data_IF_902915321886
#
_entry.id   IF_902915321886
#
_cell.length_a   1.000
_cell.length_b   1.000
_cell.length_c   1.000
_cell.angle_alpha   90.00
_cell.angle_beta   90.00
_cell.angle_gamma   90.00
#
_symmetry.space_group_name_H-M   'P 1'
#
loop_
_entity.id
_entity.type
_entity.pdbx_description
1 polymer ?
#
# COMPACT_ATOMS: atom_id res chain seq x y z
N UNK A 1 25.52 26.10 26.17
CA UNK A 1 26.25 24.89 25.58
C UNK A 1 25.51 24.89 24.07
N UNK A 2 26.81 24.70 23.34
CA UNK A 2 26.24 24.56 21.86
C UNK A 2 25.37 23.76 22.07
N UNK A 3 24.24 23.85 20.99
CA UNK A 3 23.01 22.62 20.82
C UNK A 3 23.88 22.10 19.62
N UNK A 4 23.48 20.53 19.98
CA UNK A 4 24.15 19.51 19.47
C UNK A 4 23.28 19.32 18.16
N UNK A 5 24.05 19.86 16.65
CA UNK A 5 22.73 19.67 15.33
C UNK A 5 22.67 18.30 15.01
N UNK A 6 21.48 17.81 14.72
CA UNK A 6 21.02 16.71 14.07
C UNK A 6 22.09 16.50 12.63
N UNK A 7 22.70 15.38 12.21
CA UNK A 7 23.82 15.48 11.15
C UNK A 7 22.94 14.16 10.57
N UNK A 8 22.81 14.50 9.23
CA UNK A 8 21.94 13.59 8.16
C UNK A 8 23.26 13.59 6.62
N UNK A 9 23.47 12.06 6.54
CA UNK A 9 24.31 11.85 5.75
C UNK A 9 23.64 11.76 4.48
N UNK A 10 23.70 12.09 3.14
CA UNK A 10 22.91 11.79 2.00
C UNK A 10 23.67 10.36 1.17
N UNK A 11 23.21 9.61 0.46
CA UNK A 11 24.10 8.87 -0.65
C UNK A 11 24.37 9.26 -1.46
N UNK A 12 24.80 10.40 -2.12
CA UNK A 12 25.44 11.13 -2.65
C UNK A 12 27.19 11.73 -1.86
N UNK A 13 27.19 11.31 -0.55
CA UNK A 13 28.03 11.83 0.43
C UNK A 13 28.03 13.23 0.91
N UNK A 14 26.79 14.06 0.39
CA UNK A 14 26.14 14.99 0.99
C UNK A 14 26.07 15.44 2.43
N UNK A 15 26.54 16.07 3.41
CA UNK A 15 26.16 16.09 4.88
C UNK A 15 24.85 17.61 4.97
N UNK A 16 24.21 17.31 5.51
CA UNK A 16 22.95 18.67 6.04
C UNK A 16 23.32 18.02 7.70
N UNK A 17 22.57 19.88 8.54
CA UNK A 17 23.28 20.13 9.54
C UNK A 17 21.63 20.30 9.78
N UNK A 18 20.73 20.23 10.86
CA UNK A 18 19.32 20.89 11.28
C UNK A 18 19.37 20.41 12.91
N UNK A 19 18.82 21.89 13.50
CA UNK A 19 18.28 21.65 14.78
C UNK A 19 17.22 20.52 15.25
N UNK A 20 16.21 20.26 14.09
CA UNK A 20 15.01 19.40 13.69
C UNK A 20 15.05 18.43 12.62
N UNK A 21 15.01 17.06 13.03
CA UNK A 21 14.70 16.06 11.86
C UNK A 21 13.74 15.54 11.65
N UNK A 22 12.76 15.30 10.63
CA UNK A 22 11.53 14.70 11.40
C UNK A 22 11.25 13.57 10.20
N UNK A 23 11.08 12.36 10.51
CA UNK A 23 11.30 10.96 10.34
C UNK A 23 9.75 10.65 9.66
N UNK A 24 9.64 11.07 8.02
CA UNK A 24 8.45 10.55 7.32
C UNK A 24 8.77 9.76 5.88
N UNK A 25 9.68 8.54 6.55
CA UNK A 25 10.17 7.72 5.78
C UNK A 25 9.39 6.68 5.43
N UNK A 26 8.61 6.16 5.86
CA UNK A 26 7.18 5.05 5.84
C UNK A 26 7.63 4.30 6.62
N UNK A 27 7.15 2.69 7.19
CA UNK A 27 7.34 1.88 8.17
C UNK A 27 8.51 1.09 8.33
N UNK A 28 9.39 1.30 6.89
CA UNK A 28 11.31 0.93 7.08
C UNK A 28 11.91 1.82 7.55
N UNK A 29 11.41 3.23 8.17
CA UNK A 29 12.12 4.29 8.52
C UNK A 29 13.37 4.13 8.85
N UNK A 30 14.47 4.39 8.30
CA UNK A 30 15.61 4.27 8.81
C UNK A 30 16.43 5.49 9.63
N UNK A 31 15.67 6.44 9.75
CA UNK A 31 15.82 7.48 10.71
C UNK A 31 14.98 7.51 11.79
N UNK A 32 14.13 6.42 12.08
CA UNK A 32 13.24 6.08 13.59
C UNK A 32 14.21 4.78 13.75
N UNK A 33 15.09 4.27 13.04
CA UNK A 33 15.82 3.14 13.65
C UNK A 33 17.11 3.89 14.14
N UNK A 34 17.74 4.90 13.73
CA UNK A 34 18.88 5.58 14.18
C UNK A 34 18.42 6.29 15.41
N UNK A 35 17.55 6.48 15.50
CA UNK A 35 16.84 7.44 17.03
C UNK A 35 16.52 6.46 18.07
N UNK A 36 16.90 4.69 17.75
CA UNK A 36 16.38 4.06 18.45
C UNK A 36 15.34 3.69 18.75
N UNK A 37 14.12 4.07 18.26
CA UNK A 37 12.52 4.59 18.45
C UNK A 37 12.33 2.95 17.93
N UNK A 38 11.60 1.83 18.22
CA UNK A 38 10.89 1.05 18.35
C UNK A 38 9.70 0.84 18.30
N UNK A 39 9.12 -0.28 17.66
CA UNK A 39 7.83 -0.17 16.96
C UNK A 39 7.34 -1.68 17.49
N UNK A 40 5.50 -1.22 17.26
CA UNK A 40 4.98 -3.23 17.62
C UNK A 40 4.13 -2.70 15.98
N UNK A 41 3.69 -4.08 15.82
CA UNK A 41 2.92 -4.51 14.85
C UNK A 41 2.44 -5.56 14.59
N UNK A 42 1.26 -6.03 13.76
CA UNK A 42 0.45 -7.14 14.37
C UNK A 42 0.22 -7.85 12.78
N UNK A 43 0.87 -9.18 12.03
CA UNK A 43 0.15 -9.50 10.76
C UNK A 43 -1.24 -9.52 10.89
N UNK A 44 -1.42 -9.37 10.25
CA UNK A 44 -3.51 -9.30 9.62
C UNK A 44 -3.47 -10.46 9.14
N UNK A 45 -2.79 -11.69 8.53
CA UNK A 45 -2.79 -12.74 7.60
C UNK A 45 -3.22 -12.56 6.57
N UNK A 46 -3.44 -11.11 6.50
CA UNK A 46 -4.01 -10.29 4.93
C UNK A 46 -3.14 -10.03 3.96
N UNK A 47 -3.55 -10.06 2.53
CA UNK A 47 -2.99 -9.64 1.63
C UNK A 47 -4.03 -8.94 0.24
N UNK A 48 -3.42 -7.38 -0.02
CA UNK A 48 -4.22 -7.12 -0.92
C UNK A 48 -3.57 -7.31 -2.43
N UNK A 49 -4.35 -7.68 -3.15
CA UNK A 49 -4.22 -7.70 -4.52
C UNK A 49 -4.96 -6.62 -5.53
N UNK A 50 -3.72 -5.99 -5.95
CA UNK A 50 -3.95 -4.51 -6.21
C UNK A 50 -3.42 -4.11 -7.81
N UNK A 51 -4.80 -4.32 -8.83
CA UNK A 51 -4.68 -3.58 -10.38
C UNK A 51 -5.66 -2.51 -10.91
N UNK A 52 -5.65 -2.07 -11.75
CA UNK A 52 -5.92 -1.07 -12.39
C UNK A 52 -7.02 -2.10 -13.10
N UNK A 53 -8.34 -2.01 -13.52
CA UNK A 53 -9.20 -2.43 -14.23
C UNK A 53 -10.28 -1.54 -15.20
N UNK A 54 -10.98 -1.62 -16.63
CA UNK A 54 -11.45 -0.92 -16.79
C UNK A 54 -12.89 -1.59 -16.90
N UNK A 55 -13.69 -0.71 -16.57
CA UNK A 55 -15.57 -1.11 -16.46
C UNK A 55 -16.08 -0.20 -17.41
N UNK A 56 -17.35 -0.83 -17.86
CA UNK A 56 -18.16 -0.44 -19.05
C UNK A 56 -18.59 0.96 -18.98
N UNK A 57 -18.78 1.61 -17.76
CA UNK A 57 -19.49 2.95 -17.63
C UNK A 57 -17.99 3.69 -16.79
N UNK A 58 -17.90 5.42 -16.92
CA UNK A 58 -17.36 6.05 -15.89
C UNK A 58 -17.83 5.34 -14.16
N UNK A 59 -16.42 4.87 -13.44
CA UNK A 59 -16.85 5.55 -12.13
C UNK A 59 -16.57 6.52 -11.25
N UNK A 60 -17.63 7.03 -10.77
CA UNK A 60 -17.50 8.29 -9.63
C UNK A 60 -17.78 7.86 -8.25
N UNK A 61 -18.04 6.70 -7.86
CA UNK A 61 -18.04 6.23 -6.02
C UNK A 61 -17.47 5.08 -6.04
N UNK A 62 -16.54 5.28 -4.95
CA UNK A 62 -15.71 4.01 -3.97
C UNK A 62 -16.64 2.81 -3.95
N UNK A 63 -16.72 1.89 -4.37
CA UNK A 63 -17.91 0.68 -3.58
C UNK A 63 -16.89 -0.28 -2.95
N UNK A 64 -17.19 -0.56 -1.86
CA UNK A 64 -16.50 -2.02 -1.63
C UNK A 64 -17.76 -2.87 -1.06
N UNK A 65 -17.33 -3.98 -1.11
CA UNK A 65 -18.00 -5.49 -0.42
C UNK A 65 -17.44 -5.83 0.25
N UNK A 66 -17.85 -6.27 1.36
CA UNK A 66 -17.17 -7.26 2.41
C UNK A 66 -17.33 -9.13 1.75
N UNK A 67 -16.62 -9.25 2.27
CA UNK A 67 -16.65 -10.96 1.63
C UNK A 67 -16.05 -11.80 3.07
N UNK A 68 -16.10 -13.25 3.35
CA UNK A 68 -15.51 -13.77 4.44
C UNK A 68 -13.96 -14.04 4.76
N UNK A 69 -13.58 -13.72 3.61
CA UNK A 69 -11.83 -13.54 3.59
C UNK A 69 -11.22 -11.87 3.37
N UNK A 70 -11.75 -11.25 3.62
CA UNK A 70 -11.71 -9.73 3.60
C UNK A 70 -12.17 -9.53 2.44
N UNK A 71 -12.84 -7.72 2.38
CA UNK A 71 -13.02 -6.64 1.36
C UNK A 71 -12.76 -6.88 -0.19
N UNK A 72 -13.56 -6.34 -1.12
CA UNK A 72 -12.89 -6.14 -2.17
C UNK A 72 -13.52 -4.47 -2.34
N UNK A 73 -12.66 -4.07 -3.21
CA UNK A 73 -13.19 -2.40 -3.31
C UNK A 73 -12.54 -2.06 -5.14
N UNK A 74 -13.77 -1.26 -5.69
CA UNK A 74 -13.55 -0.65 -6.75
C UNK A 74 -13.96 0.53 -6.63
N UNK A 75 -12.26 1.97 -6.63
CA UNK A 75 -11.88 2.85 -6.54
C UNK A 75 -11.86 3.88 -7.55
N UNK A 76 -12.89 4.81 -7.90
CA UNK A 76 -12.90 5.47 -9.07
C UNK A 76 -11.05 6.02 -9.63
N UNK A 77 -10.45 5.93 -11.17
CA UNK A 77 -9.86 6.69 -11.24
C UNK A 77 -10.00 7.82 -12.37
N UNK A 78 -9.60 7.58 -13.32
CA UNK A 78 -9.83 8.51 -14.66
C UNK A 78 -10.58 7.80 -15.65
N UNK A 79 -11.39 8.38 -16.51
CA UNK A 79 -11.94 7.81 -17.23
C UNK A 79 -12.40 6.91 -16.87
N UNK A 80 -12.53 5.78 -17.57
CA UNK A 80 -13.35 4.46 -17.22
C UNK A 80 -12.34 3.36 -16.47
N UNK A 81 -11.38 3.66 -16.19
CA UNK A 81 -10.44 3.16 -14.91
C UNK A 81 -10.80 2.80 -13.67
N UNK A 82 -10.96 1.99 -13.17
CA UNK A 82 -11.19 1.97 -11.64
C UNK A 82 -9.94 1.44 -10.90
N UNK A 83 -9.24 1.54 -9.65
CA UNK A 83 -8.15 0.76 -9.08
C UNK A 83 -9.22 -0.22 -8.00
N UNK A 84 -8.61 -1.57 -8.32
CA UNK A 84 -9.03 -2.88 -7.18
C UNK A 84 -8.39 -2.79 -6.10
N UNK A 85 -8.98 -2.75 -5.01
CA UNK A 85 -8.00 -3.09 -3.98
C UNK A 85 -9.07 -4.51 -3.26
N UNK A 86 -8.62 -5.85 -3.89
CA UNK A 86 -9.00 -6.86 -3.11
C UNK A 86 -7.78 -7.49 -1.94
N UNK A 87 -8.40 -7.55 -0.37
CA UNK A 87 -7.47 -7.93 0.95
C UNK A 87 -8.61 -9.23 1.18
N UNK A 88 -7.49 -10.13 0.72
CA UNK A 88 -7.82 -11.60 1.06
C UNK A 88 -6.45 -12.43 1.99
N UNK A 89 -6.45 -13.79 2.10
CA UNK A 89 -5.65 -14.64 2.79
C UNK A 89 -4.16 -14.67 1.75
N UNK A 90 -3.39 -14.64 2.56
CA UNK A 90 -1.87 -14.58 1.41
C UNK A 90 -1.94 -15.45 0.42
N UNK A 91 -2.54 -16.96 0.53
CA UNK A 91 -2.72 -18.17 -0.45
C UNK A 91 -3.67 -17.69 -1.32
N UNK A 92 -4.75 -17.28 -0.84
CA UNK A 92 -5.48 -16.80 -1.86
C UNK A 92 -5.19 -15.85 -2.95
N UNK A 93 -4.58 -14.70 -2.17
CA UNK A 93 -3.75 -13.41 -3.30
C UNK A 93 -2.80 -14.01 -4.14
N UNK A 94 -2.41 -14.73 -3.69
CA UNK A 94 -1.41 -15.72 -4.59
C UNK A 94 -2.10 -16.49 -5.81
N UNK A 95 -2.77 -16.90 -5.42
CA UNK A 95 -3.16 -17.52 -6.89
C UNK A 95 -3.91 -16.29 -7.55
N UNK A 96 -4.80 -15.37 -6.74
CA UNK A 96 -5.19 -14.64 -7.76
C UNK A 96 -4.24 -13.54 -8.52
N UNK A 97 -3.30 -13.55 -8.06
CA UNK A 97 -2.18 -12.64 -8.71
C UNK A 97 -1.48 -13.54 -9.62
N UNK A 98 -1.45 -14.98 -9.69
CA UNK A 98 -0.94 -15.55 -10.77
C UNK A 98 -1.76 -16.26 -11.57
N UNK A 99 -3.16 -16.13 -11.67
CA UNK A 99 -4.27 -15.98 -13.10
C UNK A 99 -4.05 -14.94 -13.97
N UNK A 100 -4.31 -15.41 -15.63
CA UNK A 100 -4.29 -14.91 -16.36
C UNK A 100 -5.67 -13.71 -16.76
N UNK A 101 -4.86 -12.49 -17.12
CA UNK A 101 -6.31 -11.26 -17.10
C UNK A 101 -7.59 -11.68 -17.27
N UNK A 102 -8.18 -12.33 -18.06
CA UNK A 102 -9.00 -13.08 -18.13
C UNK A 102 -9.59 -13.62 -17.16
N UNK A 103 -9.24 -14.88 -16.24
CA UNK A 103 -9.72 -15.67 -15.50
C UNK A 103 -9.69 -14.45 -14.12
N UNK A 104 -8.72 -13.51 -14.12
CA UNK A 104 -8.67 -12.52 -12.69
C UNK A 104 -10.23 -11.33 -13.34
N UNK A 105 -10.65 -11.22 -14.34
CA UNK A 105 -11.48 -10.66 -14.79
C UNK A 105 -13.23 -11.53 -13.89
N UNK A 106 -13.01 -12.89 -14.32
CA UNK A 106 -13.84 -13.75 -13.93
C UNK A 106 -14.15 -13.50 -12.49
N UNK A 107 -13.31 -13.91 -11.85
CA UNK A 107 -12.79 -14.11 -10.83
C UNK A 107 -13.41 -12.46 -9.69
N UNK A 108 -13.24 -11.52 -10.35
CA UNK A 108 -13.32 -10.74 -9.25
C UNK A 108 -14.76 -10.17 -10.15
N UNK A 109 -15.87 -10.51 -10.94
CA UNK A 109 -17.18 -10.08 -11.62
C UNK A 109 -17.80 -11.10 -10.36
N UNK A 110 -17.29 -12.63 -10.27
CA UNK A 110 -17.73 -13.48 -9.47
C UNK A 110 -18.14 -12.75 -7.72
N UNK A 111 -17.51 -12.17 -7.35
CA UNK A 111 -16.66 -11.08 -5.95
C UNK A 111 -17.42 -9.92 -6.04
N UNK A 112 -18.12 -9.52 -6.73
CA UNK A 112 -18.80 -8.55 -6.99
C UNK A 112 -20.17 -8.20 -6.94
#
# INVERSE_FOLDING_TARGET
>A
MEDELARIELDDGGVLTSQLVVAADGAASGVRAAAGIGTWGWDYEQRGVVCAVRTADANHTAWQRFLPHGPVAVLPLWDDLSSIVWSTTPTHAAELAALPAGDFVAALNDAL
#
